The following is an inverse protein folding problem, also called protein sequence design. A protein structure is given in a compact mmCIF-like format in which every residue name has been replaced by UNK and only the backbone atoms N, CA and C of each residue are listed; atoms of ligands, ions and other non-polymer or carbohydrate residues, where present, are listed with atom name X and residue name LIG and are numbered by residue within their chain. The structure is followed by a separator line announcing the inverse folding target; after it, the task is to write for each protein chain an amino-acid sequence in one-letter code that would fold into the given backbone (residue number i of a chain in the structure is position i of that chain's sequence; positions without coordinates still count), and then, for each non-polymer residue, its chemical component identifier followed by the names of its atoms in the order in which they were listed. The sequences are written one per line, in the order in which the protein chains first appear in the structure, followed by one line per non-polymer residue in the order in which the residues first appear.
data_IF_367945202832
#
_entry.id   IF_367945202832
#
_cell.length_a   1.000
_cell.length_b   1.000
_cell.length_c   1.000
_cell.angle_alpha   90.00
_cell.angle_beta   90.00
_cell.angle_gamma   90.00
#
_symmetry.space_group_name_H-M   'P 1'
#
loop_
_entity.id
_entity.type
_entity.pdbx_description
1 polymer ?
#
# COMPACT_ATOMS: atom_id res chain seq x y z
N UNK A 1 -16.46 28.52 44.59
CA UNK A 1 -16.67 28.92 43.36
C UNK A 1 -17.68 28.22 42.62
N UNK A 2 -18.75 28.58 42.21
CA UNK A 2 -19.70 27.65 42.16
C UNK A 2 -19.66 27.93 40.56
N UNK A 3 -19.35 27.03 39.76
CA UNK A 3 -19.22 26.92 38.19
C UNK A 3 -20.57 26.01 38.14
N UNK A 4 -22.14 26.60 38.19
CA UNK A 4 -23.10 25.82 37.88
C UNK A 4 -23.26 26.29 36.34
N UNK A 5 -23.21 24.91 35.99
CA UNK A 5 -22.80 24.55 33.98
C UNK A 5 -24.21 24.86 33.63
N UNK A 6 -24.68 25.99 32.84
CA UNK A 6 -25.53 26.28 32.34
C UNK A 6 -26.27 25.49 32.06
N UNK A 7 -27.66 24.34 32.43
CA UNK A 7 -28.53 23.34 31.49
C UNK A 7 -28.64 23.38 30.28
N UNK A 8 -28.70 24.69 30.08
CA UNK A 8 -28.78 24.82 28.26
C UNK A 8 -28.25 24.47 27.69
N UNK A 9 -26.90 24.75 28.03
CA UNK A 9 -25.32 24.36 27.00
C UNK A 9 -25.13 23.07 27.43
N UNK A 10 -25.33 22.28 28.70
CA UNK A 10 -25.59 20.58 28.44
C UNK A 10 -26.58 19.80 27.53
N UNK A 11 -28.14 20.65 27.33
CA UNK A 11 -29.02 20.34 26.79
C UNK A 11 -28.89 19.99 25.08
N UNK A 12 -27.78 21.09 24.72
CA UNK A 12 -27.33 21.93 23.50
C UNK A 12 -26.08 20.79 22.62
N UNK A 13 -24.73 20.81 23.83
CA UNK A 13 -24.10 19.61 23.41
C UNK A 13 -24.99 18.25 23.29
N UNK A 14 -25.55 17.98 24.08
CA UNK A 14 -26.47 16.53 23.97
C UNK A 14 -27.75 16.41 22.51
N UNK A 15 -27.95 17.71 22.46
CA UNK A 15 -28.59 17.24 20.80
C UNK A 15 -27.59 17.36 19.86
N UNK A 16 -27.06 17.87 19.79
CA UNK A 16 -25.18 17.97 18.71
C UNK A 16 -24.85 16.65 18.47
N UNK A 17 -24.73 15.76 19.54
CA UNK A 17 -24.15 14.70 20.07
C UNK A 17 -25.19 13.44 19.21
N UNK A 18 -26.76 13.55 19.25
CA UNK A 18 -27.69 12.76 18.60
C UNK A 18 -27.73 12.75 17.34
N UNK A 19 -27.64 13.82 16.67
CA UNK A 19 -27.78 14.75 14.96
C UNK A 19 -27.01 14.01 14.36
N UNK A 20 -25.15 13.88 14.87
CA UNK A 20 -24.21 13.17 14.39
C UNK A 20 -24.42 11.52 14.15
N UNK A 21 -24.71 11.05 15.20
CA UNK A 21 -25.32 9.17 15.15
C UNK A 21 -26.38 8.92 14.45
N UNK A 22 -27.30 9.95 14.52
CA UNK A 22 -28.20 9.32 13.75
C UNK A 22 -28.42 9.74 11.97
N UNK A 23 -27.26 10.27 11.60
CA UNK A 23 -26.88 10.51 10.35
C UNK A 23 -25.82 9.68 9.32
N UNK A 24 -24.82 9.23 10.79
CA UNK A 24 -23.61 8.47 9.87
C UNK A 24 -24.45 7.18 10.23
N UNK A 25 -25.51 6.45 10.60
CA UNK A 25 -26.21 5.26 11.29
C UNK A 25 -27.11 5.11 9.59
N UNK A 26 -27.48 6.25 9.36
CA UNK A 26 -28.63 5.98 7.69
C UNK A 26 -27.45 6.10 6.54
N UNK A 27 -26.58 6.64 6.46
CA UNK A 27 -25.60 6.50 5.63
C UNK A 27 -24.85 5.38 5.44
N UNK A 28 -24.64 4.91 6.05
CA UNK A 28 -24.17 2.67 6.20
C UNK A 28 -25.23 2.51 5.20
N UNK A 29 -26.46 2.65 5.91
CA UNK A 29 -27.73 1.86 5.50
C UNK A 29 -27.93 1.85 4.22
N UNK A 30 -27.69 3.18 3.74
CA UNK A 30 -27.82 4.02 2.54
C UNK A 30 -26.96 2.92 1.56
N UNK A 31 -25.70 3.27 1.87
CA UNK A 31 -24.51 2.41 0.97
C UNK A 31 -24.78 1.01 1.24
N UNK A 32 -25.05 0.20 2.49
CA UNK A 32 -25.10 -1.02 1.64
C UNK A 32 -26.53 -1.27 1.05
N UNK A 33 -27.55 -0.47 1.17
CA UNK A 33 -28.49 -0.85 0.34
C UNK A 33 -28.34 -0.84 -1.52
N UNK A 34 -27.37 0.04 -1.42
CA UNK A 34 -26.76 0.45 -2.81
C UNK A 34 -25.87 -0.29 -3.62
N UNK A 35 -24.80 -0.91 -2.17
CA UNK A 35 -24.28 -2.18 -2.56
C UNK A 35 -25.21 -3.58 -3.02
N UNK A 36 -26.31 -3.63 -2.36
CA UNK A 36 -27.25 -4.83 -2.52
C UNK A 36 -27.66 -4.51 -4.16
N UNK A 37 -28.16 -3.13 -4.95
CA UNK A 37 -28.54 -3.01 -5.88
C UNK A 37 -27.51 -3.28 -7.09
N UNK A 38 -26.40 -2.62 -6.71
CA UNK A 38 -25.43 -2.95 -7.77
C UNK A 38 -24.75 -4.41 -7.66
N UNK A 39 -25.09 -5.69 -7.03
CA UNK A 39 -24.19 -6.40 -6.71
C UNK A 39 -25.56 -7.38 -7.80
N UNK A 40 -27.33 -7.10 -8.03
CA UNK A 40 -28.01 -7.53 -8.14
C UNK A 40 -27.73 -6.69 -10.22
N UNK A 41 -27.56 -5.57 -10.13
CA UNK A 41 -27.33 -5.16 -11.65
C UNK A 41 -25.80 -6.29 -12.47
N UNK A 42 -24.75 -6.24 -11.31
CA UNK A 42 -23.86 -7.03 -12.02
C UNK A 42 -24.68 -8.48 -12.29
N UNK A 43 -24.92 -8.80 -11.58
CA UNK A 43 -25.49 -10.50 -12.17
C UNK A 43 -26.29 -10.55 -12.91
N UNK A 44 -26.74 -9.34 -13.15
CA UNK A 44 -27.99 -9.69 -14.88
C UNK A 44 -27.46 -9.32 -16.03
N UNK A 45 -26.10 -8.13 -15.68
CA UNK A 45 -25.09 -7.84 -17.19
C UNK A 45 -24.04 -9.10 -17.31
N UNK A 46 -23.90 -9.64 -16.34
CA UNK A 46 -23.30 -10.80 -16.50
C UNK A 46 -23.78 -12.23 -17.11
N UNK A 47 -25.03 -12.12 -16.94
CA UNK A 47 -25.89 -13.22 -17.48
C UNK A 47 -26.28 -13.11 -19.37
N UNK A 48 -25.98 -11.79 -19.57
CA UNK A 48 -25.98 -11.37 -20.51
C UNK A 48 -24.62 -11.33 -21.13
N UNK A 49 -23.75 -12.02 -20.82
CA UNK A 49 -22.36 -12.11 -21.50
C UNK A 49 -21.61 -10.91 -21.41
N UNK A 50 -22.07 -9.66 -20.77
CA UNK A 50 -21.62 -8.37 -20.83
C UNK A 50 -19.97 -8.32 -19.53
N UNK A 51 -19.35 -7.43 -19.54
CA UNK A 51 -18.53 -6.99 -18.53
C UNK A 51 -18.97 -5.80 -17.46
N UNK A 52 -18.67 -6.57 -16.24
CA UNK A 52 -18.98 -5.87 -15.22
C UNK A 52 -18.05 -6.00 -14.03
N UNK A 53 -16.69 -5.88 -14.57
CA UNK A 53 -15.52 -6.15 -13.93
C UNK A 53 -15.13 -5.17 -12.96
N UNK A 54 -15.53 -3.45 -13.56
CA UNK A 54 -14.83 -2.59 -13.23
C UNK A 54 -16.45 -2.43 -11.53
N UNK A 55 -17.39 -2.60 -11.87
CA UNK A 55 -18.48 -2.74 -10.50
C UNK A 55 -18.37 -3.55 -9.57
N UNK A 56 -17.80 -4.99 -10.12
CA UNK A 56 -16.88 -5.39 -8.76
C UNK A 56 -16.05 -4.82 -8.12
N UNK A 57 -15.17 -4.16 -8.19
CA UNK A 57 -13.99 -3.60 -8.15
C UNK A 57 -14.82 -2.13 -7.16
N UNK A 58 -15.89 -1.71 -7.51
CA UNK A 58 -16.08 -0.57 -6.96
C UNK A 58 -17.13 -1.09 -5.41
N UNK A 59 -17.66 -2.23 -5.74
CA UNK A 59 -18.45 -2.92 -4.63
C UNK A 59 -17.09 -3.43 -3.43
N UNK A 60 -16.20 -3.88 -3.72
CA UNK A 60 -14.95 -3.73 -2.96
C UNK A 60 -14.43 -3.11 -2.18
N UNK A 61 -14.29 -1.41 -3.32
CA UNK A 61 -14.06 -0.17 -2.27
C UNK A 61 -14.88 0.08 -1.65
N UNK A 62 -16.50 -0.21 -2.01
CA UNK A 62 -17.44 0.66 -0.56
C UNK A 62 -16.83 -0.69 0.46
N UNK A 63 -17.13 -1.90 0.26
CA UNK A 63 -17.22 -2.76 1.75
C UNK A 63 -16.09 -2.29 2.34
N UNK A 64 -14.46 -1.96 1.71
CA UNK A 64 -13.59 -1.75 2.60
C UNK A 64 -13.68 -0.52 3.06
N UNK A 65 -13.89 0.71 2.54
CA UNK A 65 -13.93 2.06 2.88
C UNK A 65 -14.92 2.28 3.93
N UNK A 66 -15.95 1.27 3.90
CA UNK A 66 -16.94 1.15 5.06
C UNK A 66 -16.49 0.94 6.30
N UNK A 67 -15.95 -0.46 6.02
CA UNK A 67 -15.26 -0.55 7.63
C UNK A 67 -13.97 0.05 8.22
N UNK A 68 -13.46 0.84 6.79
CA UNK A 68 -12.72 1.95 7.76
C UNK A 68 -13.05 3.27 8.29
N UNK A 69 -14.20 3.80 7.64
CA UNK A 69 -15.23 4.83 8.08
C UNK A 69 -15.77 4.47 9.82
N UNK A 70 -16.17 2.84 9.57
CA UNK A 70 -16.40 2.43 10.74
C UNK A 70 -15.54 2.14 12.11
N UNK A 71 -14.57 2.35 11.54
CA UNK A 71 -13.22 2.51 12.31
C UNK A 71 -12.87 3.90 13.17
N UNK A 72 -12.91 4.69 11.83
CA UNK A 72 -12.27 6.80 12.08
C UNK A 72 -14.05 6.43 13.36
N UNK A 73 -14.92 6.43 13.24
CA UNK A 73 -15.85 7.21 14.14
C UNK A 73 -15.62 6.36 15.46
N UNK A 74 -15.40 5.16 15.83
CA UNK A 74 -14.66 4.92 17.18
C UNK A 74 -13.06 5.01 17.45
N UNK A 75 -12.53 6.09 16.73
CA UNK A 75 -11.32 6.44 17.09
C UNK A 75 -10.57 8.02 16.35
N UNK A 76 -11.86 8.56 16.79
CA UNK A 76 -11.90 10.18 16.25
C UNK A 76 -10.91 10.91 17.24
N UNK A 77 -10.22 10.38 18.39
CA UNK A 77 -9.00 10.91 18.98
C UNK A 77 -7.88 10.86 18.32
N UNK A 78 -8.14 8.88 18.09
CA UNK A 78 -6.49 8.76 17.22
C UNK A 78 -6.28 9.75 15.96
N UNK A 79 -7.75 10.22 15.05
CA UNK A 79 -7.83 10.55 13.79
C UNK A 79 -7.51 12.29 14.53
N UNK A 80 -7.64 12.96 15.29
CA UNK A 80 -7.26 14.04 15.65
C UNK A 80 -6.11 14.06 15.62
N UNK A 81 -5.03 13.09 16.74
CA UNK A 81 -3.53 13.37 16.48
C UNK A 81 -3.00 13.21 15.31
N UNK A 82 -3.44 12.19 14.60
CA UNK A 82 -2.96 12.38 13.01
C UNK A 82 -2.80 13.74 11.72
N UNK A 83 -4.03 14.32 12.35
CA UNK A 83 -4.69 15.31 11.68
C UNK A 83 -3.60 16.29 11.91
N UNK A 84 -3.77 16.75 13.08
CA UNK A 84 -2.39 17.42 14.09
C UNK A 84 -1.29 17.38 13.20
N UNK A 85 -0.96 16.46 12.82
CA UNK A 85 0.59 16.16 12.42
C UNK A 85 0.18 17.05 10.48
N UNK A 86 -0.67 16.85 9.85
CA UNK A 86 -0.93 18.34 8.47
C UNK A 86 -0.72 19.24 8.80
N UNK A 87 -0.45 20.46 8.68
CA UNK A 87 -0.53 21.46 8.28
C UNK A 87 -1.80 22.15 8.17
N UNK A 88 -2.16 22.06 7.12
CA UNK A 88 -3.47 22.56 6.82
C UNK A 88 -4.46 21.96 7.70
N UNK A 89 -4.41 20.88 7.95
CA UNK A 89 -5.85 20.63 9.61
C UNK A 89 -5.64 20.75 10.98
N UNK A 90 -4.50 21.51 10.90
CA UNK A 90 -4.02 20.84 12.44
C UNK A 90 -4.88 22.43 13.36
N UNK A 91 -5.28 23.38 12.75
CA UNK A 91 -6.12 23.96 13.28
C UNK A 91 -8.14 23.32 13.77
N UNK A 92 -7.98 22.40 12.27
CA UNK A 92 -9.50 21.99 12.16
C UNK A 92 -9.23 20.34 12.69
N UNK A 93 -8.33 19.84 12.97
CA UNK A 93 -8.22 18.80 13.88
C UNK A 93 -9.07 17.42 14.13
N UNK A 94 -9.96 17.85 15.21
CA UNK A 94 -10.97 17.75 15.61
C UNK A 94 -12.24 17.42 14.91
N UNK A 95 -12.68 18.62 14.12
CA UNK A 95 -13.51 18.93 13.48
C UNK A 95 -13.58 17.86 12.39
N UNK A 96 -12.36 17.69 11.72
CA UNK A 96 -11.86 16.81 10.35
C UNK A 96 -11.94 15.58 11.22
N UNK A 97 -11.98 14.92 12.30
CA UNK A 97 -11.80 13.48 12.67
C UNK A 97 -13.26 13.28 13.12
N UNK A 98 -13.89 14.08 13.42
CA UNK A 98 -14.94 13.78 13.73
C UNK A 98 -15.96 13.70 12.29
N UNK A 99 -15.96 14.89 11.11
CA UNK A 99 -16.50 14.19 10.24
C UNK A 99 -16.09 13.55 9.17
N UNK A 100 -14.69 12.77 9.43
CA UNK A 100 -14.15 11.95 8.35
C UNK A 100 -15.05 10.73 7.89
N UNK A 101 -15.88 9.76 9.03
CA UNK A 101 -16.46 8.96 8.77
C UNK A 101 -17.47 9.28 8.25
N UNK A 102 -18.84 10.39 7.79
CA UNK A 102 -19.45 11.06 7.13
C UNK A 102 -18.69 11.43 5.71
N UNK A 103 -18.10 11.32 5.03
CA UNK A 103 -17.12 12.21 4.36
C UNK A 103 -16.80 10.88 3.58
N UNK A 104 -15.79 9.75 4.31
CA UNK A 104 -15.77 8.53 3.19
C UNK A 104 -17.57 7.70 3.13
N UNK A 105 -18.49 7.66 3.86
CA UNK A 105 -19.38 7.08 3.40
C UNK A 105 -19.92 7.69 2.30
N UNK A 106 -20.11 9.30 2.35
CA UNK A 106 -20.84 10.26 1.23
C UNK A 106 -19.74 9.79 -0.06
N UNK A 107 -18.46 9.80 -0.06
CA UNK A 107 -17.71 9.42 -1.41
C UNK A 107 -18.31 7.70 -2.11
N UNK A 108 -18.42 7.02 -0.74
CA UNK A 108 -19.20 5.66 -0.51
C UNK A 108 -20.16 5.73 -2.13
N UNK A 109 -21.11 6.29 -0.94
CA UNK A 109 -22.45 6.07 -2.06
C UNK A 109 -22.55 6.86 -3.56
N UNK A 110 -21.42 8.01 -3.53
CA UNK A 110 -21.53 8.44 -4.98
C UNK A 110 -21.23 8.02 -5.66
N UNK A 111 -19.76 7.00 -5.37
CA UNK A 111 -19.42 6.09 -6.27
C UNK A 111 -20.16 5.03 -6.60
N UNK A 112 -20.75 4.58 -5.68
CA UNK A 112 -21.87 3.68 -5.90
C UNK A 112 -22.96 3.98 -6.82
N UNK A 113 -23.26 5.40 -6.81
CA UNK A 113 -24.38 5.86 -7.94
C UNK A 113 -23.72 5.95 -9.15
N UNK A 114 -22.56 6.29 -9.38
CA UNK A 114 -22.11 6.61 -10.63
C UNK A 114 -22.17 5.21 -11.19
N UNK A 115 -21.52 3.73 -10.52
CA UNK A 115 -21.66 2.31 -10.99
C UNK A 115 -22.71 2.34 -10.87
N UNK A 116 -23.94 2.54 -10.57
CA UNK A 116 -24.94 1.81 -10.95
C UNK A 116 -25.62 2.59 -11.71
N UNK A 117 -25.99 4.03 -12.32
CA UNK A 117 -25.91 4.80 -12.91
C UNK A 117 -25.41 3.49 -14.57
N UNK A 118 -23.76 3.83 -14.10
CA UNK A 118 -23.25 3.48 -15.49
C UNK A 118 -23.35 2.18 -15.68
N UNK A 119 -24.02 1.25 -14.91
CA UNK A 119 -24.26 -0.72 -15.24
C UNK A 119 -25.35 -0.73 -15.91
N UNK A 120 -26.37 0.61 -15.70
CA UNK A 120 -27.46 0.16 -16.49
C UNK A 120 -27.38 0.75 -17.53
N UNK A 121 -26.76 1.68 -17.94
CA UNK A 121 -26.42 1.93 -19.41
C UNK A 121 -26.07 0.48 -20.11
N UNK A 122 -25.12 0.37 -19.80
CA UNK A 122 -24.17 -1.45 -20.57
C UNK A 122 -25.62 -2.30 -20.08
N UNK A 123 -26.38 -2.45 -18.92
CA UNK A 123 -27.41 -3.25 -19.08
C UNK A 123 -28.74 -2.78 -20.29
N UNK A 124 -29.12 -2.08 -20.54
CA UNK A 124 -29.64 -1.19 -21.66
C UNK A 124 -29.59 -1.35 -22.76
N UNK A 125 -28.24 -1.48 -23.09
CA UNK A 125 -27.44 -1.67 -24.44
C UNK A 125 -26.93 -0.11 -25.24
N UNK A 126 -27.15 0.91 -24.09
CA UNK A 126 -26.61 2.62 -24.33
C UNK A 126 -25.32 2.78 -24.76
N UNK A 127 -24.75 1.92 -23.43
CA UNK A 127 -23.27 1.74 -24.07
C UNK A 127 -22.60 0.23 -24.26
N UNK A 128 -21.31 0.29 -24.88
CA UNK A 128 -20.53 -0.99 -24.85
C UNK A 128 -19.36 -0.77 -24.54
N UNK A 129 -18.87 -1.47 -23.69
CA UNK A 129 -17.76 -1.64 -22.90
C UNK A 129 -16.85 -2.73 -23.17
N UNK A 130 -15.53 -2.50 -23.90
CA UNK A 130 -14.76 -4.15 -24.27
C UNK A 130 -14.66 -4.41 -22.54
N UNK A 131 -14.53 -5.47 -22.98
CA UNK A 131 -14.00 -6.55 -21.60
C UNK A 131 -12.97 -5.81 -21.26
N UNK A 132 -12.45 -6.20 -19.62
CA UNK A 132 -11.65 -5.60 -18.79
C UNK A 132 -11.01 -6.95 -18.37
N UNK A 133 -8.74 -7.52 -18.47
CA UNK A 133 -8.72 -8.15 -17.87
C UNK A 133 -8.80 -8.62 -16.66
N UNK A 134 -9.52 -9.42 -15.92
CA UNK A 134 -9.12 -9.93 -14.28
C UNK A 134 -7.65 -10.01 -14.41
N UNK A 135 -6.87 -9.40 -14.29
CA UNK A 135 -4.93 -10.27 -14.27
C UNK A 135 -5.24 -10.85 -12.67
N UNK A 136 -4.50 -12.11 -13.46
CA UNK A 136 -4.28 -13.02 -12.21
C UNK A 136 -2.52 -13.16 -12.54
N UNK A 137 -2.12 -12.17 -10.89
CA UNK A 137 -0.73 -11.65 -10.89
C UNK A 137 0.05 -13.15 -10.56
N UNK A 138 -0.46 -13.92 -10.80
CA UNK A 138 0.41 -14.98 -10.78
C UNK A 138 0.79 -15.86 -12.06
N UNK A 139 -0.07 -15.50 -13.21
CA UNK A 139 0.25 -15.73 -14.24
C UNK A 139 0.63 -14.64 -15.04
N UNK A 140 0.90 -13.47 -14.66
CA UNK A 140 1.97 -12.35 -15.41
C UNK A 140 3.21 -13.17 -15.45
N UNK A 141 3.61 -12.16 -16.56
CA UNK A 141 5.07 -12.21 -17.27
C UNK A 141 5.86 -11.22 -17.50
N UNK A 142 6.64 -11.16 -16.81
CA UNK A 142 7.94 -9.76 -16.71
C UNK A 142 9.05 -10.04 -17.89
N UNK A 143 8.56 -9.91 -19.55
CA UNK A 143 9.88 -9.99 -20.19
C UNK A 143 9.70 -8.53 -21.48
N UNK A 144 11.20 -7.85 -21.66
CA UNK A 144 11.28 -7.34 -22.91
C UNK A 144 10.66 -6.07 -22.63
N UNK A 145 11.20 -5.09 -21.19
CA UNK A 145 10.42 -3.98 -20.52
C UNK A 145 8.51 -3.95 -20.89
N UNK A 146 8.28 -4.99 -21.00
CA UNK A 146 6.63 -5.25 -20.61
C UNK A 146 6.12 -5.91 -20.05
N UNK A 147 4.97 -6.15 -19.02
CA UNK A 147 4.20 -7.06 -18.25
C UNK A 147 3.22 -7.13 -19.07
N UNK A 148 3.04 -8.59 -18.98
CA UNK A 148 1.74 -9.11 -19.71
C UNK A 148 1.17 -10.04 -19.15
N UNK A 149 -0.38 -10.09 -19.47
CA UNK A 149 -0.94 -11.46 -19.07
C UNK A 149 -2.04 -11.99 -20.23
N UNK A 150 -2.28 -13.30 -20.66
CA UNK A 150 -2.75 -14.22 -21.74
C UNK A 150 -2.13 -13.38 -22.93
N UNK A 151 -0.82 -13.54 -23.05
CA UNK A 151 -0.46 -12.81 -23.97
C UNK A 151 -0.46 -11.51 -24.60
N UNK A 152 -0.94 -10.33 -23.82
CA UNK A 152 -1.55 -9.14 -23.72
C UNK A 152 -0.91 -8.12 -22.54
N UNK A 153 -0.36 -6.93 -23.42
CA UNK A 153 0.64 -6.01 -22.31
C UNK A 153 -0.80 -5.48 -21.11
N UNK A 154 -0.31 -5.39 -20.05
CA UNK A 154 -1.08 -5.05 -19.11
C UNK A 154 -0.38 -4.21 -18.14
N UNK A 155 -1.20 -3.23 -17.51
CA UNK A 155 -0.77 -2.12 -16.50
C UNK A 155 -1.03 -2.69 -14.80
N UNK A 156 0.16 -2.99 -14.12
CA UNK A 156 -0.49 -2.97 -12.96
C UNK A 156 -0.13 -2.24 -11.96
N UNK A 157 -1.14 -2.25 -10.70
CA UNK A 157 -0.86 -1.08 -10.03
C UNK A 157 -1.29 -1.95 -8.18
N UNK A 158 -0.45 -1.28 -7.34
CA UNK A 158 -0.51 -1.88 -6.03
C UNK A 158 -0.58 -0.51 -4.90
N UNK A 159 -0.73 -0.57 -3.96
CA UNK A 159 -0.20 0.61 -2.67
C UNK A 159 0.87 0.01 -1.55
N UNK A 160 1.55 0.43 -1.87
CA UNK A 160 2.45 0.57 -0.33
C UNK A 160 1.81 0.19 0.92
N UNK A 161 3.01 -0.38 1.71
CA UNK A 161 2.36 -1.16 2.95
C UNK A 161 0.67 -1.35 3.08
N UNK A 162 0.20 -1.91 1.98
CA UNK A 162 -1.00 -2.68 2.02
C UNK A 162 -1.45 -3.95 2.77
N UNK A 163 -1.99 -4.23 3.20
CA UNK A 163 -1.60 -5.62 4.18
C UNK A 163 -1.91 -6.62 2.65
N UNK A 164 -1.25 -7.53 3.07
CA UNK A 164 -1.68 -9.29 2.14
C UNK A 164 -2.68 -9.51 2.49
N UNK A 165 -3.87 -9.59 2.34
CA UNK A 165 -5.08 -10.27 2.75
C UNK A 165 -5.99 -10.46 1.49
N UNK A 166 -6.29 -11.51 1.33
CA UNK A 166 -7.39 -12.39 -0.09
C UNK A 166 -8.00 -10.74 -0.25
N UNK A 167 -8.82 -10.03 0.80
CA UNK A 167 -9.79 -9.07 0.49
C UNK A 167 -9.67 -7.89 -0.43
N UNK A 168 -8.01 -7.69 -0.59
CA UNK A 168 -6.66 -6.62 -0.77
C UNK A 168 -6.47 -6.96 -1.71
N UNK A 169 -6.33 -7.71 -2.11
CA UNK A 169 -5.52 -8.54 -2.96
C UNK A 169 -6.46 -9.40 -4.29
N UNK A 170 -8.04 -9.03 -4.07
CA UNK A 170 -8.63 -8.89 -5.13
C UNK A 170 -8.83 -8.12 -6.34
N UNK A 171 -8.33 -6.73 -5.65
CA UNK A 171 -8.67 -5.97 -7.02
C UNK A 171 -7.67 -5.17 -6.86
N UNK A 172 -7.02 -4.63 -5.55
CA UNK A 172 -5.32 -3.78 -5.40
C UNK A 172 -4.55 -4.05 -5.86
N UNK A 173 -4.31 -5.25 -6.50
CA UNK A 173 -3.00 -5.56 -6.95
C UNK A 173 -2.50 -6.87 -5.78
N UNK A 174 -1.73 -7.84 -6.11
CA UNK A 174 -0.41 -8.37 -5.50
C UNK A 174 0.81 -8.96 -5.52
N UNK A 175 1.01 -7.22 -5.41
CA UNK A 175 2.74 -6.87 -5.97
C UNK A 175 3.45 -7.64 -4.65
N UNK A 176 4.42 -8.14 -4.97
CA UNK A 176 5.42 -9.64 -4.07
C UNK A 176 6.69 -8.38 -3.99
N UNK A 177 7.04 -8.70 -2.75
CA UNK A 177 8.66 -8.23 -2.43
C UNK A 177 9.27 -8.92 -1.45
N UNK A 178 10.67 -8.51 -1.14
CA UNK A 178 11.34 -8.60 -0.05
C UNK A 178 12.37 -7.27 0.31
N UNK A 179 12.53 -7.00 1.85
CA UNK A 179 13.14 -6.11 2.21
C UNK A 179 14.77 -6.77 3.03
N UNK A 180 15.80 -5.95 2.76
CA UNK A 180 16.97 -6.11 2.97
C UNK A 180 17.34 -4.72 3.34
N UNK A 181 18.46 -5.06 4.61
CA UNK A 181 19.03 -3.96 4.79
C UNK A 181 20.23 -4.07 5.60
N UNK A 182 21.95 -3.19 5.80
CA UNK A 182 22.83 -2.93 6.46
C UNK A 182 22.50 -3.59 8.07
N UNK A 183 21.22 -3.01 8.70
CA UNK A 183 21.12 -3.67 9.81
C UNK A 183 21.18 -5.32 10.12
N UNK A 184 20.68 -6.20 9.23
CA UNK A 184 21.00 -7.50 8.97
C UNK A 184 22.21 -8.41 9.20
N UNK A 185 23.31 -7.62 9.16
CA UNK A 185 24.75 -7.68 9.21
C UNK A 185 25.37 -7.88 10.85
N UNK A 186 25.85 -8.81 11.16
CA UNK A 186 25.79 -8.98 12.58
C UNK A 186 27.23 -8.67 12.72
N UNK A 187 28.48 -9.27 11.78
CA UNK A 187 29.64 -8.32 12.03
C UNK A 187 30.75 -8.26 11.01
N UNK A 188 31.51 -8.03 11.22
CA UNK A 188 32.57 -7.38 10.27
C UNK A 188 33.26 -8.74 9.58
N UNK A 189 32.63 -9.51 9.74
CA UNK A 189 32.98 -10.78 8.72
C UNK A 189 31.92 -11.02 7.98
N UNK A 190 30.56 -10.51 7.75
CA UNK A 190 29.93 -10.42 6.90
C UNK A 190 28.84 -11.52 7.02
N UNK A 191 28.90 -11.84 8.28
CA UNK A 191 27.53 -12.83 9.22
C UNK A 191 26.35 -12.26 8.52
N UNK A 192 25.53 -12.68 8.25
CA UNK A 192 23.99 -12.23 7.85
C UNK A 192 22.86 -12.88 8.67
N UNK A 193 22.31 -12.03 9.37
CA UNK A 193 21.18 -12.87 10.56
C UNK A 193 20.76 -14.16 9.65
N UNK A 194 20.67 -15.57 9.95
CA UNK A 194 20.56 -16.37 9.96
C UNK A 194 18.81 -16.26 9.69
N UNK A 195 17.78 -15.94 10.43
CA UNK A 195 16.40 -15.89 10.24
C UNK A 195 15.87 -15.34 9.11
N UNK A 196 16.76 -14.01 8.44
CA UNK A 196 16.62 -13.15 7.00
C UNK A 196 16.95 -14.34 6.12
N UNK A 197 18.15 -15.03 5.74
CA UNK A 197 18.22 -15.70 5.00
C UNK A 197 17.31 -17.19 4.83
N UNK A 198 16.42 -17.72 6.08
CA UNK A 198 15.60 -18.83 6.29
C UNK A 198 14.56 -18.49 5.51
N UNK A 199 14.09 -16.96 5.60
CA UNK A 199 13.01 -16.25 5.14
C UNK A 199 13.20 -16.08 3.84
N UNK A 200 14.31 -16.27 3.32
CA UNK A 200 14.48 -15.84 1.79
C UNK A 200 14.68 -16.93 1.42
N UNK A 201 14.91 -17.98 1.84
CA UNK A 201 15.29 -19.22 1.02
C UNK A 201 13.90 -20.08 1.24
N UNK A 202 12.80 -19.89 2.31
CA UNK A 202 11.44 -20.63 2.16
C UNK A 202 10.51 -19.48 1.79
N UNK A 203 10.89 -18.52 1.47
CA UNK A 203 9.53 -17.68 0.92
C UNK A 203 9.07 -17.76 -0.78
N UNK A 204 7.18 -18.23 -0.99
CA UNK A 204 7.42 -18.36 -2.22
C UNK A 204 7.28 -17.74 -3.19
N UNK A 205 7.77 -18.36 -4.25
CA UNK A 205 7.74 -17.19 -5.56
C UNK A 205 6.09 -17.85 -6.26
N UNK A 206 5.49 -16.74 -6.00
CA UNK A 206 4.16 -16.84 -6.62
C UNK A 206 4.09 -14.94 -7.69
N UNK A 207 3.79 -14.41 -7.01
CA UNK A 207 3.27 -13.14 -7.96
C UNK A 207 4.88 -12.00 -8.23
N UNK A 208 4.57 -11.39 -8.77
CA UNK A 208 5.86 -10.48 -9.23
C UNK A 208 6.15 -9.60 -8.04
N UNK A 209 7.19 -9.39 -8.43
CA UNK A 209 7.66 -8.31 -7.50
C UNK A 209 9.27 -7.89 -7.22
N UNK A 210 9.93 -7.09 -6.38
CA UNK A 210 10.94 -5.91 -6.34
C UNK A 210 11.71 -6.37 -5.17
N UNK A 211 12.87 -6.54 -4.87
CA UNK A 211 13.51 -6.35 -3.81
C UNK A 211 13.92 -4.59 -3.31
N UNK A 212 13.47 -4.66 -2.30
CA UNK A 212 13.55 -2.92 -1.93
C UNK A 212 15.27 -3.12 -0.81
N UNK A 213 16.13 -2.45 -1.49
CA UNK A 213 17.25 -2.67 0.03
C UNK A 213 17.46 -1.39 0.77
N UNK A 214 17.50 -1.38 1.71
CA UNK A 214 17.02 0.47 2.67
C UNK A 214 18.78 0.38 2.92
N UNK A 215 19.35 1.97 3.02
CA UNK A 215 20.64 2.38 3.23
C UNK A 215 20.74 2.47 4.84
N UNK A 216 19.49 2.15 5.51
CA UNK A 216 19.59 2.61 7.10
C UNK A 216 19.86 1.33 8.02
N UNK A 217 20.24 1.84 8.92
CA UNK A 217 20.79 1.01 10.13
C UNK A 217 21.88 0.18 10.00
N UNK A 218 22.70 1.44 10.11
CA UNK A 218 24.26 0.63 9.90
C UNK A 218 24.47 -0.11 11.19
N UNK A 219 24.88 -1.19 11.17
CA UNK A 219 26.06 -1.75 12.50
C UNK A 219 26.75 -1.37 12.97
N UNK A 220 26.64 -1.74 14.23
CA UNK A 220 27.85 -1.27 15.01
C UNK A 220 29.59 -1.50 14.94
N UNK A 221 29.48 -2.60 14.71
CA UNK A 221 30.48 -2.98 13.82
C UNK A 221 31.37 -2.34 12.48
N UNK A 222 30.99 -1.75 11.88
CA UNK A 222 31.02 -1.02 11.02
C UNK A 222 31.52 0.29 11.23
N UNK A 223 30.89 0.86 12.28
CA UNK A 223 31.33 2.20 12.66
C UNK A 223 32.42 2.03 13.47
N UNK A 224 32.46 1.28 14.41
CA UNK A 224 34.00 0.66 15.46
C UNK A 224 34.87 0.51 14.41
N UNK A 225 34.88 -0.13 13.02
CA UNK A 225 35.80 -0.41 12.34
C UNK A 225 36.18 0.47 11.36
N UNK A 226 35.47 1.31 10.72
CA UNK A 226 35.86 2.77 9.90
C UNK A 226 35.95 3.60 10.18
N UNK A 227 35.49 4.04 11.59
CA UNK A 227 35.82 5.36 11.98
C UNK A 227 34.26 6.37 12.48
N UNK A 228 34.19 7.16 13.05
CA UNK A 228 33.36 8.56 12.65
C UNK A 228 32.85 8.73 11.73
N UNK A 229 34.02 8.85 10.88
CA UNK A 229 33.57 9.34 9.37
C UNK A 229 32.69 8.81 8.48
N UNK A 230 32.56 7.34 8.78
CA UNK A 230 31.74 6.70 8.05
C UNK A 230 29.98 6.97 7.80
N UNK A 231 29.61 7.79 8.97
CA UNK A 231 27.94 7.87 9.60
C UNK A 231 28.16 9.39 9.12
N UNK A 232 29.00 10.37 9.39
CA UNK A 232 29.49 12.08 8.97
C UNK A 232 29.58 12.43 7.67
N UNK A 233 28.48 12.75 6.88
CA UNK A 233 28.63 12.92 5.71
C UNK A 233 26.80 14.04 5.84
N UNK A 234 27.43 14.57 4.33
CA UNK A 234 26.18 15.47 4.20
C UNK A 234 25.09 14.41 3.00
N UNK A 235 24.39 13.45 3.67
CA UNK A 235 23.21 12.85 3.05
C UNK A 235 22.08 12.44 3.54
N UNK A 236 21.02 13.77 2.91
CA UNK A 236 19.50 13.06 3.87
C UNK A 236 18.99 12.82 2.61
N UNK A 237 17.84 11.83 3.51
CA UNK A 237 17.41 11.29 4.72
C UNK A 237 17.62 10.16 4.60
N UNK A 238 18.00 8.99 3.34
CA UNK A 238 17.66 7.59 3.19
C UNK A 238 18.89 6.43 3.60
N UNK A 239 20.35 7.41 4.00
CA UNK A 239 21.63 6.87 3.98
C UNK A 239 21.48 7.17 5.25
N UNK A 240 22.46 6.56 5.99
CA UNK A 240 23.12 6.97 7.29
C UNK A 240 24.83 6.28 7.15
N UNK A 241 25.17 6.13 5.82
CA UNK A 241 26.69 5.91 5.96
C UNK A 241 27.22 6.76 4.61
N UNK A 242 28.17 6.85 4.60
CA UNK A 242 28.84 7.83 3.39
C UNK A 242 29.43 6.21 2.43
N UNK A 243 28.69 6.88 1.31
CA UNK A 243 28.94 5.99 0.41
C UNK A 243 30.19 5.76 -0.58
N UNK A 244 31.46 6.60 -0.54
CA UNK A 244 32.35 6.42 -0.81
C UNK A 244 33.11 6.02 0.26
N UNK A 245 33.03 5.79 1.19
CA UNK A 245 34.05 5.01 2.52
C UNK A 245 33.76 3.76 2.20
N UNK A 246 35.22 3.00 1.99
CA UNK A 246 35.46 1.15 1.45
C UNK A 246 34.42 0.56 2.49
N UNK A 247 34.10 1.02 3.62
CA UNK A 247 33.36 0.32 4.50
C UNK A 247 32.06 -0.32 3.87
N UNK A 248 31.43 0.58 3.44
CA UNK A 248 30.48 0.64 2.53
C UNK A 248 30.22 0.07 1.74
N UNK A 249 30.98 -0.19 0.64
CA UNK A 249 31.13 -1.11 -0.25
C UNK A 249 31.81 -2.41 -0.04
N UNK A 250 32.33 -2.84 1.21
CA UNK A 250 32.54 -3.97 1.91
C UNK A 250 31.28 -4.64 2.60
N UNK A 251 30.81 -3.44 3.73
CA UNK A 251 29.16 -3.96 4.54
C UNK A 251 28.01 -4.46 3.33
N UNK A 252 27.66 -3.46 1.70
CA UNK A 252 27.07 -3.69 1.34
C UNK A 252 27.30 -5.28 0.15
N UNK A 253 28.14 -5.50 0.36
CA UNK A 253 28.85 -6.22 -0.59
C UNK A 253 28.15 -7.72 0.16
N UNK A 254 28.65 -7.93 1.29
CA UNK A 254 28.33 -8.78 2.63
C UNK A 254 26.63 -8.97 2.39
N UNK A 255 26.08 -7.88 2.77
CA UNK A 255 24.43 -8.04 2.63
C UNK A 255 24.04 -8.82 0.95
N UNK A 256 24.56 -7.89 -0.10
CA UNK A 256 23.95 -8.67 -1.66
C UNK A 256 24.51 -9.79 -1.95
N UNK A 257 25.96 -10.46 -1.32
CA UNK A 257 26.52 -11.52 -1.44
C UNK A 257 25.89 -12.72 -0.58
N UNK A 258 25.08 -12.87 0.60
CA UNK A 258 24.60 -13.79 1.32
C UNK A 258 22.97 -13.80 1.02
N UNK A 259 22.49 -12.61 0.32
CA UNK A 259 21.29 -12.45 -0.04
C UNK A 259 20.32 -12.78 -0.85
N UNK A 260 21.39 -11.83 -2.36
CA UNK A 260 21.10 -12.07 -3.38
C UNK A 260 20.93 -13.77 -4.37
N UNK A 261 21.67 -14.61 -4.07
CA UNK A 261 21.55 -15.98 -4.14
C UNK A 261 20.21 -16.89 -3.97
N UNK A 262 19.83 -16.48 -2.86
CA UNK A 262 18.69 -16.76 -2.14
C UNK A 262 17.36 -16.72 -3.01
N UNK A 263 17.46 -15.30 -3.90
CA UNK A 263 16.19 -14.45 -4.32
C UNK A 263 16.21 -14.86 -5.82
N UNK A 264 17.14 -15.33 -5.79
CA UNK A 264 17.40 -15.35 -7.74
C UNK A 264 16.48 -16.15 -8.34
N UNK A 265 15.71 -15.81 -9.64
CA UNK A 265 15.21 -16.61 -10.37
C UNK A 265 13.43 -16.53 -9.59
N UNK A 266 13.10 -16.06 -8.49
CA UNK A 266 11.85 -16.00 -8.29
C UNK A 266 11.66 -14.86 -8.75
N UNK A 267 9.77 -14.73 -8.37
CA UNK A 267 9.10 -14.34 -9.09
C UNK A 267 8.81 -13.10 -8.36
N UNK A 268 9.03 -12.99 -7.15
CA UNK A 268 9.18 -12.00 -6.47
C UNK A 268 10.38 -10.52 -6.42
N UNK A 269 11.10 -11.21 -7.75
CA UNK A 269 12.34 -10.17 -8.30
C UNK A 269 12.40 -10.15 -9.79
N UNK A 270 10.96 -10.30 -10.23
CA UNK A 270 10.92 -9.89 -11.69
C UNK A 270 10.82 -8.44 -12.07
N UNK A 271 10.12 -7.52 -11.08
CA UNK A 271 10.59 -5.77 -11.52
C UNK A 271 12.08 -5.59 -11.06
N UNK A 272 12.86 -6.23 -10.67
CA UNK A 272 14.40 -6.32 -10.18
C UNK A 272 14.57 -6.04 -8.82
N UNK A 273 15.63 -5.15 -8.29
CA UNK A 273 15.86 -4.69 -6.99
C UNK A 273 15.66 -2.87 -7.01
N UNK A 274 15.14 -3.17 -5.71
CA UNK A 274 14.91 -1.49 -6.31
C UNK A 274 16.32 -0.54 -5.10
N UNK A 275 17.10 0.20 -5.38
CA UNK A 275 17.87 1.32 -4.67
C UNK A 275 17.28 2.43 -4.41
N UNK A 276 17.23 2.77 -3.14
CA UNK A 276 16.86 3.87 -2.81
C UNK A 276 18.27 4.98 -2.67
N UNK A 277 18.06 5.66 -4.05
CA UNK A 277 19.92 6.67 -4.12
C UNK A 277 19.11 8.01 -3.93
N UNK A 278 20.52 8.52 -3.96
CA UNK A 278 20.00 10.03 -3.66
C UNK A 278 20.76 10.73 -4.97
N UNK A 279 20.54 11.25 -6.14
CA UNK A 279 21.11 12.06 -6.84
C UNK A 279 19.80 13.65 -6.95
N UNK A 280 20.23 14.51 -6.38
CA UNK A 280 19.26 15.48 -6.78
C UNK A 280 17.73 15.28 -6.24
N UNK A 281 17.48 14.23 -5.33
CA UNK A 281 15.71 13.88 -5.01
C UNK A 281 15.81 12.69 -4.83
N UNK A 282 14.68 11.91 -4.71
CA UNK A 282 14.57 10.75 -4.11
C UNK A 282 14.31 9.68 -5.46
N UNK A 283 15.34 9.46 -6.38
CA UNK A 283 15.74 8.57 -7.50
C UNK A 283 15.66 7.09 -7.03
N UNK A 284 14.66 6.63 -7.06
CA UNK A 284 14.21 5.25 -6.77
C UNK A 284 14.52 4.34 -8.47
N UNK A 285 15.71 3.68 -8.08
CA UNK A 285 16.18 2.89 -9.94
C UNK A 285 16.23 1.70 -9.33
N UNK A 286 15.32 1.37 -10.10
CA UNK A 286 15.02 -0.38 -10.40
C UNK A 286 16.06 -0.92 -11.49
N UNK A 287 16.92 -1.94 -10.98
CA UNK A 287 18.14 -2.17 -11.65
C UNK A 287 17.62 -3.98 -11.88
N UNK A 288 17.28 -4.22 -12.94
CA UNK A 288 17.13 -5.83 -13.48
C UNK A 288 18.54 -6.71 -13.50
N UNK A 289 18.93 -6.99 -12.09
CA UNK A 289 20.56 -7.91 -12.33
C UNK A 289 20.47 -9.12 -12.71
N UNK A 290 21.06 -9.13 -14.00
CA UNK A 290 20.99 -10.30 -14.66
C UNK A 290 22.50 -10.93 -14.18
N UNK A 291 22.82 -11.59 -13.21
CA UNK A 291 23.67 -12.81 -12.82
C UNK A 291 23.60 -13.77 -13.62
N UNK A 292 24.88 -13.71 -14.49
CA UNK A 292 25.67 -14.24 -14.88
C UNK A 292 26.58 -14.88 -13.98
N UNK A 293 26.27 -16.07 -13.78
CA UNK A 293 27.92 -16.99 -12.80
C UNK A 293 28.76 -16.38 -14.04
N UNK A 294 30.01 -15.48 -12.71
CA UNK A 294 31.04 -15.54 -13.33
C UNK A 294 32.03 -16.02 -12.62
N UNK A 295 31.57 -17.29 -13.18
CA UNK A 295 32.59 -18.62 -12.72
C UNK A 295 34.06 -18.29 -13.35
N UNK A 296 35.04 -17.57 -11.78
CA UNK A 296 36.69 -17.67 -12.29
C UNK A 296 37.51 -18.39 -10.98
#
# INVERSE_FOLDING_TARGET
MNTRLNSKRILILISLLFVGFGNAQTQEKLALAKIKRLNKLISKVEKEGKDALKEKMTVRTAEVFLEFASWDEKNVAKNTELFKLVSNYKTSALETATELPNFERGDVIQMLDEAIAFVTLIKDGKVNRKEIPNVDWKKVNVEKGQITFNNRPVFLADYTWKPETKKLEEFYGSLDGVYISPAQILNAEGKVNGNVLRKLENKPSVTPGFVFINNKGVPKWAIDKYGDSFTKFNGPPFFDYDIDNPGAKKMMSFLIQETVPKMTGNKYTDFGICFVMNHDGLIIKMVKIRFGIIVK
#
